data_IF_781253756463
#
_entry.id   IF_781253756463
#
_cell.length_a   1.000
_cell.length_b   1.000
_cell.length_c   1.000
_cell.angle_alpha   90.00
_cell.angle_beta   90.00
_cell.angle_gamma   90.00
#
_symmetry.space_group_name_H-M   'P 1'
#
loop_
_entity.id
_entity.type
_entity.pdbx_description
1 polymer ?
#
# COMPACT_ATOMS: atom_id res chain seq x y z
N UNK A 1 2.78 -3.99 -15.86
CA UNK A 1 1.85 -4.34 -15.61
C UNK A 1 1.50 -5.56 -16.35
N UNK A 2 1.65 -6.66 -16.28
CA UNK A 2 1.13 -7.82 -17.47
C UNK A 2 -0.52 -8.56 -17.03
N UNK A 3 -0.84 -7.80 -16.23
CA UNK A 3 -2.48 -8.30 -15.55
C UNK A 3 -3.08 -6.69 -15.41
N UNK A 4 -4.58 -6.12 -15.51
CA UNK A 4 -5.02 -5.88 -14.98
C UNK A 4 -5.39 -5.78 -13.55
N UNK A 5 -5.48 -5.16 -12.33
CA UNK A 5 -5.05 -4.77 -11.06
C UNK A 5 -6.34 -4.30 -10.37
N UNK A 6 -6.87 -4.24 -9.32
CA UNK A 6 -7.62 -3.50 -8.27
C UNK A 6 -6.92 -1.91 -8.39
N UNK A 7 -7.89 -0.65 -8.38
CA UNK A 7 -7.07 0.33 -8.30
C UNK A 7 -6.77 0.24 -6.97
N UNK A 8 -7.20 -0.08 -6.00
CA UNK A 8 -6.65 0.14 -4.43
C UNK A 8 -6.44 -1.47 -4.22
N UNK A 9 -5.33 -1.64 -3.35
CA UNK A 9 -5.85 -2.82 -1.90
C UNK A 9 -5.23 -2.18 -1.01
N UNK A 10 -6.06 -2.71 0.13
CA UNK A 10 -5.23 -2.24 1.47
C UNK A 10 -4.27 -3.24 1.88
N UNK A 11 -3.38 -2.89 2.28
CA UNK A 11 -1.78 -3.75 2.52
C UNK A 11 -1.51 -3.32 4.20
N UNK A 12 -2.24 -2.78 4.71
CA UNK A 12 -2.04 -2.54 6.29
C UNK A 12 -2.43 -1.29 6.62
N UNK A 13 -2.50 -1.16 8.09
CA UNK A 13 -3.58 -0.19 9.05
C UNK A 13 -3.27 -0.47 10.22
N UNK A 14 -3.38 0.56 11.30
CA UNK A 14 -3.35 0.99 12.43
C UNK A 14 -4.76 1.39 13.00
N UNK A 15 -5.27 0.79 14.52
CA UNK A 15 -6.04 1.52 15.22
C UNK A 15 -4.98 2.15 16.12
N UNK A 16 -5.29 3.35 16.40
CA UNK A 16 -4.55 4.34 17.08
C UNK A 16 -5.41 5.59 18.03
N UNK A 17 -5.70 5.40 19.55
CA UNK A 17 -6.48 6.11 20.30
C UNK A 17 -5.45 7.33 20.71
N UNK A 18 -6.14 8.71 20.53
CA UNK A 18 -5.61 9.81 21.11
C UNK A 18 -6.24 10.52 22.04
N UNK A 19 -5.50 11.38 22.81
CA UNK A 19 -5.89 12.37 23.77
C UNK A 19 -6.56 13.59 23.43
N UNK A 20 -7.10 14.39 23.99
CA UNK A 20 -7.04 15.48 23.18
C UNK A 20 -5.89 16.50 23.14
N UNK A 21 -5.65 17.24 22.17
CA UNK A 21 -4.13 17.54 21.34
C UNK A 21 -2.91 16.48 21.45
N UNK A 22 -3.25 15.31 21.62
CA UNK A 22 -1.99 14.43 21.62
C UNK A 22 -1.75 14.35 19.57
N UNK A 23 -0.62 14.18 19.52
CA UNK A 23 0.07 13.61 18.14
C UNK A 23 0.99 12.11 18.19
N UNK A 24 0.66 11.34 17.56
CA UNK A 24 1.21 10.12 17.12
C UNK A 24 2.10 10.22 15.77
N UNK A 25 3.07 9.65 15.64
CA UNK A 25 3.61 9.11 14.59
C UNK A 25 3.34 7.25 14.32
N UNK A 26 2.70 6.85 12.89
CA UNK A 26 2.35 5.95 12.85
C UNK A 26 3.44 5.15 11.99
N UNK A 27 4.46 4.00 11.70
CA UNK A 27 4.84 3.09 10.96
C UNK A 27 4.08 2.18 10.50
N UNK A 28 3.99 2.18 9.10
CA UNK A 28 3.43 1.04 8.35
C UNK A 28 4.30 0.55 7.62
N UNK A 29 4.57 -0.66 7.54
CA UNK A 29 6.11 -1.02 6.82
C UNK A 29 5.58 -1.56 5.24
N UNK A 30 6.11 -1.17 4.64
CA UNK A 30 5.64 -1.99 2.93
C UNK A 30 7.01 -3.05 2.77
N UNK A 31 6.31 -4.37 2.68
CA UNK A 31 7.38 -5.28 2.44
C UNK A 31 7.44 -6.30 1.20
N UNK A 32 7.89 -7.00 0.42
CA UNK A 32 7.52 -7.76 -0.76
C UNK A 32 6.32 -8.31 -1.08
N UNK A 33 5.79 -8.87 0.43
CA UNK A 33 4.55 -9.19 0.19
C UNK A 33 3.39 -8.51 0.55
N UNK A 34 3.51 -7.19 0.56
CA UNK A 34 2.76 -5.99 0.22
C UNK A 34 2.24 -5.51 -1.23
N UNK A 35 3.50 -5.73 -2.20
CA UNK A 35 3.63 -5.52 -3.53
C UNK A 35 3.14 -6.92 -4.70
N UNK A 36 3.52 -7.42 -3.96
CA UNK A 36 3.05 -8.88 -4.97
C UNK A 36 1.57 -9.25 -5.64
N UNK A 37 1.69 -9.82 -6.69
CA UNK A 37 0.04 -10.31 -7.11
C UNK A 37 0.83 -11.69 -8.06
N UNK A 38 -0.59 -12.11 -8.35
CA UNK A 38 -0.50 -13.59 -9.10
C UNK A 38 -0.19 -13.15 -10.87
N UNK A 39 0.34 -13.08 -11.39
CA UNK A 39 0.99 -13.34 -13.09
C UNK A 39 -0.37 -14.06 -13.71
N UNK A 40 -0.31 -14.04 -14.83
CA UNK A 40 -1.32 -15.00 -15.88
C UNK A 40 -0.88 -16.53 -15.69
N UNK A 41 0.65 -16.99 -15.64
CA UNK A 41 1.05 -17.90 -15.44
C UNK A 41 0.26 -18.48 -13.53
N UNK A 42 -0.02 -17.72 -12.91
CA UNK A 42 -0.75 -18.15 -11.33
C UNK A 42 0.58 -17.92 -10.70
N UNK A 43 1.82 -17.10 -11.17
CA UNK A 43 2.89 -17.17 -10.32
C UNK A 43 2.91 -15.89 -9.26
N UNK A 44 3.33 -15.57 -8.62
CA UNK A 44 3.42 -15.02 -7.03
C UNK A 44 4.79 -14.10 -7.06
N UNK A 45 4.39 -12.59 -7.18
CA UNK A 45 5.99 -12.36 -8.17
C UNK A 45 5.72 -10.45 -7.72
N UNK A 46 6.38 -9.85 -7.92
CA UNK A 46 6.41 -7.92 -7.73
C UNK A 46 7.22 -8.10 -9.03
N UNK A 47 6.50 -7.28 -9.68
CA UNK A 47 7.05 -7.00 -11.21
C UNK A 47 7.55 -5.35 -10.58
N UNK A 48 8.52 -5.14 -11.35
CA UNK A 48 9.88 -4.25 -11.24
C UNK A 48 8.89 -2.83 -11.94
N UNK A 49 8.58 -1.03 -11.36
CA UNK A 49 7.50 -0.13 -12.09
C UNK A 49 7.50 0.14 -11.10
N UNK A 50 6.48 1.62 -11.35
CA UNK A 50 5.70 2.27 -9.73
C UNK A 50 4.69 2.00 -9.03
N UNK A 51 4.88 2.07 -8.19
CA UNK A 51 3.44 2.00 -7.10
C UNK A 51 3.07 3.09 -6.72
N UNK A 52 1.92 3.28 -6.28
CA UNK A 52 1.05 4.52 -5.81
C UNK A 52 0.70 3.87 -4.08
N UNK A 53 2.16 4.32 -3.33
CA UNK A 53 1.84 3.90 -1.72
C UNK A 53 0.83 5.01 -1.23
N UNK A 54 -0.56 5.21 -0.91
CA UNK A 54 -1.77 6.07 -0.49
C UNK A 54 -2.14 5.52 0.98
N UNK A 55 -1.95 6.84 1.96
CA UNK A 55 -2.33 6.73 3.05
C UNK A 55 -3.58 7.69 3.37
N UNK A 56 -4.27 7.08 4.44
CA UNK A 56 -5.36 7.85 4.48
C UNK A 56 -6.34 7.29 5.62
N UNK A 57 -7.52 8.21 6.59
CA UNK A 57 -8.31 7.93 7.07
C UNK A 57 -9.82 6.92 6.75
N UNK A 58 -10.21 6.93 5.29
CA UNK A 58 -10.85 6.40 4.42
C UNK A 58 -10.00 5.66 2.59
N UNK A 59 -10.64 4.52 2.29
CA UNK A 59 -9.96 4.70 0.44
C UNK A 59 -10.60 5.79 0.00
N UNK A 60 -11.30 6.39 0.12
CA UNK A 60 -11.73 8.12 -0.68
C UNK A 60 -10.72 9.33 -0.23
N UNK A 61 -10.30 9.44 0.94
CA UNK A 61 -8.95 10.35 1.33
C UNK A 61 -8.34 10.00 1.50
N UNK A 62 -6.81 10.12 0.79
CA UNK A 62 -5.52 9.69 0.80
C UNK A 62 -4.95 10.31 0.79
N UNK A 63 -3.66 10.37 0.93
CA UNK A 63 -2.08 10.99 0.43
C UNK A 63 -1.53 9.99 -0.45
N UNK A 64 -0.91 10.52 -1.50
CA UNK A 64 -0.09 9.34 -1.80
C UNK A 64 1.50 9.83 -2.56
N UNK A 65 1.97 8.80 -2.72
CA UNK A 65 3.52 9.12 -2.77
C UNK A 65 4.08 7.71 -3.39
N UNK A 66 4.71 8.01 -5.09
CA UNK A 66 5.41 6.82 -5.66
C UNK A 66 6.69 6.01 -5.29
N UNK A 67 6.55 5.24 -5.22
CA UNK A 67 7.77 4.02 -5.04
C UNK A 67 7.96 3.54 -6.56
N UNK A 68 9.47 3.28 -6.80
CA UNK A 68 9.82 3.12 -7.63
C UNK A 68 10.58 1.73 -7.16
N UNK A 69 9.99 0.34 -7.97
CA UNK A 69 10.62 -1.17 -7.70
C UNK A 69 11.79 -1.35 -8.49
N UNK A 70 12.89 -1.85 -8.43
CA UNK A 70 14.19 -2.20 -9.67
C UNK A 70 13.86 -4.15 -9.46
#
# INVERSE_FOLDING_TARGET
SSVTRNVKDLKGFKRVSLAPGETKTVTLPIRKESLWFYNLDMERLVEPGEFDIMVGNSSQNVKSVTLTVQ
#
